data_IF_958424060750
#
_entry.id   IF_958424060750
#
_cell.length_a   1.000
_cell.length_b   1.000
_cell.length_c   1.000
_cell.angle_alpha   90.00
_cell.angle_beta   90.00
_cell.angle_gamma   90.00
#
_symmetry.space_group_name_H-M   'P 1'
#
loop_
_entity.id
_entity.type
_entity.pdbx_description
1 polymer ?
#
# COMPACT_ATOMS: atom_id res chain seq x y z
N UNK A 1 -4.24 6.92 2.15
CA UNK A 1 -2.94 6.28 2.39
C UNK A 1 -2.36 5.78 1.48
N UNK A 2 -0.74 5.93 1.75
CA UNK A 2 0.21 5.34 0.64
C UNK A 2 0.90 4.87 1.68
N UNK A 3 1.91 3.52 0.83
CA UNK A 3 2.88 2.44 1.44
C UNK A 3 4.01 2.52 0.72
N UNK A 4 5.48 2.52 0.45
CA UNK A 4 6.19 2.74 -0.02
C UNK A 4 7.33 1.50 0.79
N UNK A 5 7.48 0.54 -0.45
CA UNK A 5 8.66 -0.46 0.48
C UNK A 5 9.77 -0.50 -1.15
N UNK A 6 10.85 -0.63 -0.46
CA UNK A 6 11.73 -0.74 -1.58
C UNK A 6 12.09 -2.69 -1.85
N UNK A 7 12.64 -2.82 -2.88
CA UNK A 7 13.11 -3.61 -3.23
C UNK A 7 13.36 -4.58 -3.13
N UNK A 8 14.27 -4.25 -2.08
CA UNK A 8 14.72 -5.28 -0.79
C UNK A 8 14.28 -6.16 0.06
N UNK A 9 12.40 -5.41 0.09
CA UNK A 9 11.84 -5.88 1.09
C UNK A 9 10.63 -6.72 0.02
N UNK A 10 10.68 -6.44 -0.57
CA UNK A 10 9.20 -6.84 -1.90
C UNK A 10 10.01 -6.73 -3.36
N UNK A 11 9.76 -7.79 -3.76
CA UNK A 11 10.04 -7.43 -5.61
C UNK A 11 8.81 -7.40 -6.46
N UNK A 12 9.03 -6.94 -7.14
CA UNK A 12 7.37 -6.65 -7.78
C UNK A 12 7.66 -7.57 -8.74
N UNK A 13 5.97 -7.83 -8.86
CA UNK A 13 5.73 -9.00 -10.03
C UNK A 13 6.28 -8.65 -11.42
N UNK A 14 6.98 -9.87 -12.17
CA UNK A 14 6.69 -9.27 -13.86
C UNK A 14 5.69 -8.29 -14.32
N UNK A 15 4.36 -8.72 -14.37
CA UNK A 15 2.82 -8.45 -14.94
C UNK A 15 3.02 -7.06 -14.80
N UNK A 16 3.31 -6.17 -13.77
CA UNK A 16 3.48 -4.63 -13.13
C UNK A 16 4.00 -4.18 -14.18
N UNK A 17 5.53 -4.85 -14.82
CA UNK A 17 6.13 -3.63 -15.82
C UNK A 17 5.56 -3.95 -17.48
N UNK A 18 4.56 -3.11 -17.70
CA UNK A 18 4.59 -3.00 -18.94
C UNK A 18 5.59 -2.54 -20.05
N UNK A 19 6.18 -3.59 -20.48
CA UNK A 19 7.22 -3.39 -21.89
C UNK A 19 6.66 -2.08 -22.60
N UNK A 20 5.37 -2.05 -22.94
CA UNK A 20 5.32 -0.35 -23.47
C UNK A 20 5.35 0.58 -23.53
N UNK A 21 6.71 1.10 -22.60
CA UNK A 21 7.49 1.82 -22.21
C UNK A 21 7.90 3.36 -22.80
N UNK A 22 7.71 2.88 -24.38
CA UNK A 22 8.67 3.94 -25.64
C UNK A 22 7.81 5.36 -25.71
N UNK A 23 6.33 4.79 -25.60
CA UNK A 23 5.81 6.04 -25.90
C UNK A 23 4.55 6.43 -24.86
N UNK A 24 5.23 7.28 -23.69
CA UNK A 24 4.55 7.95 -22.56
C UNK A 24 5.73 8.96 -22.53
N UNK A 25 5.13 10.45 -22.13
CA UNK A 25 5.10 11.65 -22.24
C UNK A 25 6.28 11.49 -20.42
N UNK A 26 4.83 10.74 -19.62
CA UNK A 26 5.36 10.62 -18.25
C UNK A 26 6.24 9.58 -17.66
N UNK A 27 7.28 10.03 -17.46
CA UNK A 27 8.39 8.89 -16.31
C UNK A 27 7.61 8.78 -15.40
N UNK A 28 8.00 7.44 -14.88
CA UNK A 28 7.57 7.21 -12.93
C UNK A 28 8.65 7.50 -12.34
N UNK A 29 8.27 8.47 -11.45
CA UNK A 29 8.90 9.18 -10.15
C UNK A 29 9.95 7.87 -8.77
N UNK A 30 10.96 8.71 -8.45
CA UNK A 30 11.60 8.33 -7.18
C UNK A 30 10.64 8.27 -6.46
N UNK A 31 10.70 7.45 -5.15
CA UNK A 31 9.98 7.09 -4.14
C UNK A 31 9.98 8.64 -2.93
N UNK A 32 10.65 9.44 -2.93
CA UNK A 32 11.09 10.51 -2.04
C UNK A 32 9.82 11.80 -2.70
N UNK A 33 10.14 11.70 -3.78
CA UNK A 33 9.12 12.71 -4.96
C UNK A 33 7.56 12.35 -4.60
N UNK A 34 7.30 11.07 -4.82
CA UNK A 34 6.08 10.54 -4.64
C UNK A 34 5.32 10.83 -3.18
N UNK A 35 6.29 10.63 -2.15
CA UNK A 35 5.92 10.92 -0.29
C UNK A 35 5.49 12.59 -0.89
N UNK A 36 6.01 13.84 -1.28
CA UNK A 36 5.70 14.97 -1.26
C UNK A 36 4.74 15.28 -2.30
N UNK A 37 4.39 14.53 -3.07
CA UNK A 37 3.48 14.80 -3.95
C UNK A 37 2.02 14.57 -3.22
N UNK A 38 2.13 13.22 -2.23
CA UNK A 38 1.64 12.60 -1.47
C UNK A 38 1.09 13.89 -0.58
N UNK A 39 1.78 14.49 0.26
CA UNK A 39 1.92 14.65 1.07
C UNK A 39 2.48 16.40 0.74
N UNK A 40 0.83 17.65 0.18
CA UNK A 40 1.16 18.91 0.04
C UNK A 40 1.29 19.39 0.96
N UNK A 41 2.18 20.32 1.21
CA UNK A 41 2.64 21.31 2.50
C UNK A 41 1.81 21.90 3.32
N UNK A 42 0.92 21.78 2.97
CA UNK A 42 -0.69 22.74 3.72
C UNK A 42 -1.59 21.80 4.56
N UNK A 43 -1.27 20.30 4.60
CA UNK A 43 -2.29 19.48 5.00
C UNK A 43 -2.08 19.06 6.66
N UNK A 44 -2.52 19.76 7.00
CA UNK A 44 -2.57 20.02 8.65
C UNK A 44 -2.12 18.83 9.81
N UNK A 45 -3.17 17.59 8.79
CA UNK A 45 -3.56 16.15 9.61
C UNK A 45 -2.89 15.01 9.08
N UNK A 46 -1.72 15.59 7.53
CA UNK A 46 -1.07 14.75 7.18
C UNK A 46 0.39 14.32 7.91
N UNK A 47 0.14 13.14 7.42
CA UNK A 47 1.51 12.53 8.38
C UNK A 47 2.07 11.24 7.72
N UNK A 48 3.65 10.95 7.90
CA UNK A 48 4.09 9.80 7.42
C UNK A 48 5.34 9.49 8.83
N UNK A 49 5.46 7.99 8.68
CA UNK A 49 6.47 7.07 9.29
C UNK A 49 7.45 6.70 8.58
N UNK A 50 8.21 6.88 8.60
CA UNK A 50 9.47 5.27 8.12
C UNK A 50 9.78 4.89 8.96
N UNK A 51 10.14 3.70 8.44
CA UNK A 51 10.88 2.40 9.28
C UNK A 51 11.90 1.59 8.83
N UNK A 52 13.20 2.54 9.12
CA UNK A 52 14.43 2.36 8.75
C UNK A 52 14.27 3.10 7.39
N UNK A 53 15.11 2.49 6.32
CA UNK A 53 15.46 2.87 4.91
C UNK A 53 14.56 2.54 3.67
N UNK A 54 13.54 1.82 4.09
CA UNK A 54 12.98 0.31 3.28
C UNK A 54 11.61 0.77 3.25
N UNK A 55 11.13 1.34 4.89
CA UNK A 55 9.67 1.26 4.04
C UNK A 55 8.92 2.19 5.02
N UNK A 56 7.43 2.80 4.45
CA UNK A 56 7.57 4.36 4.87
C UNK A 56 6.09 3.74 4.54
N UNK A 57 5.02 4.80 5.29
CA UNK A 57 3.85 4.55 5.28
C UNK A 57 3.39 6.26 5.63
N UNK A 58 2.79 6.44 4.66
CA UNK A 58 2.23 8.03 4.61
C UNK A 58 0.35 8.29 4.85
N UNK A 59 -0.28 9.11 5.71
CA UNK A 59 -1.56 9.15 5.39
C UNK A 59 -1.86 10.65 5.31
N UNK A 60 -2.75 10.65 4.29
CA UNK A 60 -3.27 12.75 4.30
C UNK A 60 -4.74 12.20 4.15
N UNK A 61 -5.88 12.99 5.03
CA UNK A 61 -6.91 13.02 4.87
C UNK A 61 -7.39 13.35 3.49
N UNK A 62 -8.21 12.81 2.73
CA UNK A 62 -8.85 13.35 1.54
C UNK A 62 -9.91 13.88 1.91
N UNK A 63 -10.07 15.06 1.13
CA UNK A 63 -11.81 16.18 1.64
C UNK A 63 -13.04 15.53 0.87
N UNK A 64 -12.78 13.67 0.54
CA UNK A 64 -13.66 13.02 0.82
C UNK A 64 -14.12 12.07 1.57
N UNK A 65 -15.34 12.63 2.53
CA UNK A 65 -15.87 11.62 3.64
C UNK A 65 -15.62 10.02 3.18
N UNK A 66 -14.74 9.62 4.02
CA UNK A 66 -14.23 7.93 3.75
C UNK A 66 -15.99 7.69 4.63
N UNK A 67 -16.09 6.54 4.15
CA UNK A 67 -17.70 5.97 4.55
C UNK A 67 -17.00 4.87 5.39
N UNK A 68 -15.53 4.43 5.47
CA UNK A 68 -14.94 3.21 5.95
C UNK A 68 -14.05 3.80 7.46
N UNK A 69 -14.39 3.29 8.52
CA UNK A 69 -13.21 3.20 9.10
C UNK A 69 -12.21 2.98 8.85
N UNK A 70 -10.78 3.95 9.25
CA UNK A 70 -9.63 4.42 8.38
C UNK A 70 -8.63 3.90 10.38
N UNK A 71 -8.07 2.73 10.56
CA UNK A 71 -7.66 2.36 11.36
C UNK A 71 -6.30 2.81 11.64
N UNK A 72 -5.01 3.40 12.33
CA UNK A 72 -3.62 3.35 12.10
C UNK A 72 -3.51 2.47 13.38
N UNK A 73 -2.75 1.20 13.48
CA UNK A 73 -1.55 1.19 14.62
C UNK A 73 -0.32 0.48 14.51
N UNK A 74 0.14 1.36 15.07
CA UNK A 74 1.84 0.87 15.57
C UNK A 74 2.28 0.13 16.54
N UNK A 75 2.25 -0.98 16.67
CA UNK A 75 2.82 -1.76 17.54
C UNK A 75 3.75 -2.08 17.73
N UNK A 76 5.03 -2.41 18.74
CA UNK A 76 6.09 -3.34 18.74
C UNK A 76 6.15 -4.30 18.77
N UNK A 77 4.95 -4.94 18.58
CA UNK A 77 4.58 -6.39 18.89
C UNK A 77 3.64 -6.37 18.39
N UNK A 78 3.25 -6.37 16.62
CA UNK A 78 2.44 -6.77 16.01
C UNK A 78 0.97 -8.00 16.27
N UNK A 79 0.32 -8.02 17.55
CA UNK A 79 -0.56 -8.89 17.99
C UNK A 79 -1.61 -9.32 17.12
N UNK A 80 -2.23 -8.53 16.72
CA UNK A 80 -2.90 -8.52 15.26
C UNK A 80 -2.54 -8.98 14.24
N UNK A 81 -1.23 -9.26 13.73
CA UNK A 81 -0.22 -9.93 12.44
C UNK A 81 -0.18 -11.64 13.34
N UNK A 82 0.20 -11.67 14.54
CA UNK A 82 -0.04 -13.02 14.90
C UNK A 82 -1.06 -13.45 15.30
N UNK A 83 -2.31 -12.28 15.84
CA UNK A 83 -3.74 -13.12 15.74
C UNK A 83 -4.43 -13.43 14.35
N UNK A 84 -3.69 -12.94 13.62
CA UNK A 84 -4.41 -13.16 12.31
C UNK A 84 -3.57 -14.38 11.54
N UNK A 85 -1.74 -14.60 12.05
CA UNK A 85 -1.19 -15.50 11.62
C UNK A 85 -1.48 -17.02 12.65
N UNK A 86 -1.53 -16.80 13.70
CA UNK A 86 -1.43 -17.41 15.01
C UNK A 86 -3.05 -18.09 15.66
N UNK A 87 -4.09 -17.39 14.57
CA UNK A 87 -5.20 -17.87 14.77
C UNK A 87 -5.56 -19.25 13.71
N UNK A 88 -4.25 -20.04 13.76
CA UNK A 88 -3.59 -21.56 13.67
C UNK A 88 -4.30 -22.19 14.25
N UNK A 89 -4.94 -23.21 13.47
CA UNK A 89 -4.66 -23.82 12.22
C UNK A 89 -4.90 -22.78 11.57
N UNK A 90 -5.80 -21.93 10.90
CA UNK A 90 -6.45 -21.24 9.98
C UNK A 90 -4.73 -20.24 9.44
N UNK A 91 -5.01 -20.41 7.48
CA UNK A 91 -4.76 -19.73 6.84
C UNK A 91 -4.78 -18.35 6.99
N UNK A 92 -3.64 -17.52 6.48
CA UNK A 92 -4.63 -15.95 6.54
C UNK A 92 -5.59 -15.71 5.29
N UNK A 93 -5.89 -16.40 4.66
CA UNK A 93 -6.73 -16.13 3.69
C UNK A 93 -8.49 -16.36 4.46
N UNK A 94 -8.11 -17.44 5.19
CA UNK A 94 -9.24 -17.93 5.91
C UNK A 94 -9.61 -16.60 7.02
N UNK A 95 -8.54 -16.36 7.24
CA UNK A 95 -9.10 -15.46 8.57
C UNK A 95 -9.56 -13.78 8.16
N UNK A 96 -8.93 -13.70 6.61
CA UNK A 96 -9.41 -12.10 6.08
C UNK A 96 -11.36 -12.52 5.62
N UNK A 97 -11.93 -14.04 5.34
CA UNK A 97 -13.15 -14.53 5.01
C UNK A 97 -13.76 -14.17 6.09
N UNK A 98 -13.50 -14.21 7.98
CA UNK A 98 -14.11 -13.51 8.98
C UNK A 98 -14.44 -12.47 9.06
N UNK A 99 -13.62 -11.54 8.25
CA UNK A 99 -14.00 -10.12 8.45
C UNK A 99 -15.58 -9.46 7.41
N UNK A 100 -15.87 -8.71 8.36
CA UNK A 100 -17.01 -8.24 7.76
C UNK A 100 -17.03 -7.08 7.33
N UNK A 101 -17.28 -6.66 5.91
CA UNK A 101 -17.68 -5.41 5.70
C UNK A 101 -16.13 -5.16 4.46
N UNK A 102 -16.59 -4.13 3.67
CA UNK A 102 -15.17 -3.07 3.11
C UNK A 102 -13.87 -2.75 4.09
N UNK A 103 -12.82 -3.58 3.91
CA UNK A 103 -11.44 -3.30 3.97
C UNK A 103 -10.75 -3.03 3.29
N UNK A 104 -9.58 -2.80 3.60
CA UNK A 104 -8.24 -2.84 2.86
C UNK A 104 -7.02 -2.24 3.96
N UNK A 105 -5.86 -3.26 3.86
CA UNK A 105 -4.97 -2.96 4.95
C UNK A 105 -3.56 -3.15 4.15
N UNK A 106 -2.24 -2.27 4.81
CA UNK A 106 -1.56 -2.78 4.43
C UNK A 106 -0.51 -2.79 5.66
N UNK A 107 0.12 -4.03 6.45
CA UNK A 107 0.50 -4.04 7.67
C UNK A 107 1.99 -4.55 7.22
N UNK A 108 2.99 -3.47 8.07
CA UNK A 108 4.56 -3.84 7.78
C UNK A 108 5.09 -4.70 9.01
N UNK A 109 6.36 -5.82 9.25
CA UNK A 109 6.97 -6.27 10.10
C UNK A 109 8.28 -5.80 10.24
N UNK A 110 8.81 -4.91 10.67
CA UNK A 110 9.65 -4.00 10.77
C UNK A 110 10.54 -4.96 11.43
N UNK A 111 10.22 -6.12 12.76
CA UNK A 111 11.22 -6.69 12.78
C UNK A 111 11.63 -8.02 11.87
N UNK A 112 10.97 -8.46 10.86
CA UNK A 112 11.24 -9.33 10.27
C UNK A 112 11.35 -8.91 8.79
N UNK A 113 10.78 -7.44 9.02
CA UNK A 113 11.09 -7.15 7.21
C UNK A 113 9.82 -7.64 6.13
N UNK A 114 8.66 -7.81 6.69
CA UNK A 114 7.68 -8.40 6.36
C UNK A 114 6.55 -7.53 5.77
N UNK A 115 6.15 -7.26 5.11
CA UNK A 115 4.82 -6.52 4.18
C UNK A 115 3.79 -7.82 3.98
N UNK A 116 2.81 -7.39 4.48
CA UNK A 116 1.46 -7.87 4.37
C UNK A 116 0.12 -6.92 3.89
N UNK A 117 -0.16 -7.20 2.59
CA UNK A 117 -1.41 -6.59 1.74
C UNK A 117 -2.72 -7.22 1.83
N UNK A 118 -3.43 -6.74 1.93
CA UNK A 118 -4.91 -7.21 1.62
C UNK A 118 -6.00 -6.02 1.40
N UNK A 119 -6.98 -6.97 0.41
CA UNK A 119 -8.32 -5.80 0.42
C UNK A 119 -9.66 -6.87 0.31
N UNK A 120 -10.67 -6.30 0.77
CA UNK A 120 -11.85 -6.86 0.66
C UNK A 120 -12.59 -7.36 -0.67
N UNK A 121 -13.57 -8.62 -0.26
CA UNK A 121 -13.88 -9.35 -1.74
C UNK A 121 -14.58 -7.87 -2.60
N UNK A 122 -15.55 -7.22 -1.67
CA UNK A 122 -16.70 -6.99 -2.17
C UNK A 122 -16.03 -4.97 -3.69
N UNK A 123 -14.40 -5.25 -3.58
CA UNK A 123 -14.29 -4.00 -4.30
C UNK A 123 -14.44 -2.80 -3.84
N UNK A 124 -15.06 -2.57 -2.92
CA UNK A 124 -15.34 -1.17 -1.98
C UNK A 124 -14.35 -0.26 -1.84
N UNK A 125 -13.25 -0.56 -1.22
CA UNK A 125 -12.17 0.10 -1.01
C UNK A 125 -10.88 -0.89 -1.96
N UNK A 126 -10.74 0.05 -2.84
CA UNK A 126 -9.89 -0.16 -4.22
C UNK A 126 -8.68 0.01 -3.82
N UNK A 127 -7.87 -1.11 -3.02
CA UNK A 127 -6.26 -0.91 -3.07
C UNK A 127 -5.54 -1.03 -4.68
N UNK A 128 -4.62 0.38 -5.20
CA UNK A 128 -3.36 0.33 -6.54
C UNK A 128 -2.60 0.02 -5.75
N UNK A 129 -1.71 -0.55 -6.57
CA UNK A 129 -0.40 -0.86 -6.29
C UNK A 129 1.02 -0.69 -7.80
N UNK A 130 1.55 -0.63 -7.89
CA UNK A 130 2.56 0.17 -8.48
C UNK A 130 4.05 0.24 -8.50
N UNK A 131 4.69 0.55 -9.37
CA UNK A 131 6.52 0.32 -9.21
C UNK A 131 7.24 1.86 -9.82
N UNK A 132 7.27 2.27 -9.10
CA UNK A 132 8.68 3.32 -8.80
C UNK A 132 9.60 3.50 -9.58
N UNK A 133 10.44 5.09 -10.23
CA UNK A 133 11.50 4.41 -11.00
C UNK A 133 12.75 3.36 -10.14
N UNK A 134 12.70 4.03 -8.68
CA UNK A 134 13.94 3.31 -8.09
C UNK A 134 13.66 2.00 -7.51
N UNK A 135 12.74 0.99 -8.18
CA UNK A 135 11.93 -0.34 -7.72
C UNK A 135 11.12 -0.33 -6.80
N UNK A 136 11.21 0.75 -5.84
CA UNK A 136 10.18 0.76 -4.65
C UNK A 136 8.62 0.14 -5.28
N UNK A 137 8.20 -0.93 -4.40
CA UNK A 137 6.72 -1.24 -5.05
C UNK A 137 5.66 0.16 -3.75
N UNK A 138 4.72 0.72 -4.50
CA UNK A 138 3.93 1.59 -4.00
C UNK A 138 2.50 1.56 -3.94
N UNK A 139 1.65 1.56 -2.81
CA UNK A 139 0.40 1.34 -2.81
C UNK A 139 -0.03 2.13 -2.06
N UNK A 140 -1.30 2.85 -2.84
CA UNK A 140 -2.30 3.47 -2.42
C UNK A 140 -3.91 2.89 -2.66
N UNK A 141 -4.57 3.58 -1.65
CA UNK A 141 -6.35 3.47 -2.20
C UNK A 141 -6.67 4.84 -3.33
N UNK A 142 -5.60 5.75 -3.42
CA UNK A 142 -6.07 6.35 -5.02
C UNK A 142 -4.96 6.34 -5.65
N UNK A 143 -5.85 5.78 -7.05
CA UNK A 143 -5.51 5.40 -8.56
C UNK A 143 -4.94 6.05 -9.06
N UNK A 144 -4.92 7.43 -8.71
CA UNK A 144 -4.67 9.07 -9.78
C UNK A 144 -3.00 9.03 -9.24
N UNK A 145 -2.85 8.93 -7.85
CA UNK A 145 -1.73 9.13 -7.23
C UNK A 145 -0.83 7.92 -7.78
N UNK A 146 -1.30 6.68 -8.27
CA UNK A 146 -0.56 5.30 -8.11
C UNK A 146 0.02 5.66 -9.70
N UNK A 147 -0.83 6.43 -10.50
CA UNK A 147 -1.21 6.83 -11.91
C UNK A 147 -0.07 7.98 -12.30
N UNK A 148 0.08 8.86 -11.27
CA UNK A 148 1.31 9.77 -11.74
C UNK A 148 2.36 9.73 -11.51
N UNK A 149 2.43 8.48 -9.92
CA UNK A 149 3.82 8.22 -9.43
C UNK A 149 4.18 7.12 -10.58
N UNK A 150 3.40 6.01 -11.02
CA UNK A 150 4.45 4.72 -11.26
C UNK A 150 3.83 4.63 -12.95
N UNK A 151 3.17 6.04 -13.67
CA UNK A 151 3.21 6.02 -15.05
C UNK A 151 2.44 4.72 -15.30
N UNK A 152 3.16 3.86 -16.35
CA UNK A 152 2.53 2.71 -17.03
C UNK A 152 2.44 1.40 -15.93
N UNK A 153 3.60 1.70 -14.91
CA UNK A 153 3.50 0.21 -13.84
C UNK A 153 2.95 0.38 -12.89
N UNK A 154 1.58 -0.03 -13.06
CA UNK A 154 0.92 -0.04 -12.31
C UNK A 154 -0.75 -1.05 -12.44
N UNK A 155 -0.83 -1.39 -11.39
CA UNK A 155 -2.76 -2.49 -11.41
C UNK A 155 -3.36 -2.09 -10.25
N UNK A 156 -4.80 -2.31 -10.43
CA UNK A 156 -5.17 -3.05 -9.19
C UNK A 156 -5.11 -3.77 -8.60
N UNK A 157 -4.42 -3.66 -6.94
CA UNK A 157 -4.18 -4.76 -6.58
C UNK A 157 -5.45 -6.13 -6.32
N UNK A 158 -5.16 -6.84 -5.92
CA UNK A 158 -6.33 -8.31 -6.18
C UNK A 158 -7.08 -7.91 -4.83
N UNK A 159 -8.14 -7.99 -5.11
CA UNK A 159 -9.53 -8.40 -3.89
C UNK A 159 -9.39 -9.82 -3.34
N UNK A 160 -9.69 -10.06 -2.37
CA UNK A 160 -10.04 -11.12 -1.73
C UNK A 160 -11.15 -11.94 -2.06
N UNK A 161 -10.87 -13.13 -1.61
CA UNK A 161 -11.92 -13.95 -2.03
C UNK A 161 -13.40 -14.18 -1.08
#
# INVERSE_FOLDING_TARGET
MLGIFKEKLVKAPKELNSPASLNSCTKPKPSHEILKDFMPCNSSNAFSMCFGNDALLAYSPSNKPSIHHRLFSGLDNIYSYRTLRDRGPYPADQVLKELEGSFGFVIYDNKDGTIFVASGSNGQIGLYWGVAIDSSIVISENMEHIKASCAKSFAPFPSGI
#
